data_IF_550892455863
#
_entry.id   IF_550892455863
#
_cell.length_a   1.000
_cell.length_b   1.000
_cell.length_c   1.000
_cell.angle_alpha   90.00
_cell.angle_beta   90.00
_cell.angle_gamma   90.00
#
_symmetry.space_group_name_H-M   'P 1'
#
loop_
_entity.id
_entity.type
_entity.pdbx_description
1 polymer ?
#
# COMPACT_ATOMS: atom_id res chain seq x y z
N UNK A 1 6.88 -5.92 7.03
CA UNK A 1 6.89 -4.50 6.52
C UNK A 1 8.30 -4.64 6.36
N UNK A 2 9.13 -3.73 7.13
CA UNK A 2 10.31 -3.13 7.54
C UNK A 2 11.45 -4.68 7.32
N UNK A 3 11.26 -5.90 8.19
CA UNK A 3 12.24 -6.93 8.01
C UNK A 3 11.87 -7.38 6.38
N UNK A 4 10.80 -7.40 5.92
CA UNK A 4 10.78 -7.93 4.38
C UNK A 4 11.81 -7.37 3.76
N UNK A 5 11.55 -5.92 3.89
CA UNK A 5 12.69 -4.94 3.40
C UNK A 5 13.76 -5.14 3.27
N UNK A 6 14.08 -5.52 4.34
CA UNK A 6 15.77 -5.43 4.79
C UNK A 6 16.51 -7.04 4.18
N UNK A 7 15.08 -7.90 4.47
CA UNK A 7 15.69 -9.29 4.26
C UNK A 7 15.26 -9.53 2.44
N UNK A 8 15.15 -8.30 1.71
CA UNK A 8 14.92 -8.37 0.00
C UNK A 8 13.72 -9.07 0.08
N UNK A 9 13.32 -9.75 0.71
CA UNK A 9 11.51 -10.37 0.48
C UNK A 9 10.68 -9.75 0.01
N UNK A 10 10.57 -10.24 -1.65
CA UNK A 10 9.71 -9.40 -2.35
C UNK A 10 8.26 -9.97 -2.24
N UNK A 11 8.22 -11.03 -1.99
CA UNK A 11 6.89 -12.38 -2.14
C UNK A 11 5.96 -11.86 -0.28
N UNK A 12 6.75 -11.56 0.38
CA UNK A 12 6.72 -11.11 2.13
C UNK A 12 6.06 -10.04 1.40
N UNK A 13 6.88 -8.68 1.20
CA UNK A 13 6.08 -7.45 1.01
C UNK A 13 5.22 -7.50 -0.38
N UNK A 14 4.74 -8.58 -0.79
CA UNK A 14 3.69 -8.27 -1.67
C UNK A 14 2.24 -9.04 -0.72
N UNK A 15 2.48 -10.07 -0.06
CA UNK A 15 1.79 -10.23 0.48
C UNK A 15 0.63 -9.44 1.93
N UNK A 16 1.22 -8.37 1.85
CA UNK A 16 1.12 -7.29 2.94
C UNK A 16 0.28 -6.18 1.70
N UNK A 17 0.18 -6.41 0.78
CA UNK A 17 -0.80 -5.60 -0.79
C UNK A 17 -1.75 -6.88 -0.25
N UNK A 18 -3.07 -6.09 -1.04
CA UNK A 18 -4.49 -6.74 -1.28
C UNK A 18 -4.21 -7.88 -2.42
N UNK A 19 -4.59 -8.50 -2.27
CA UNK A 19 -4.79 -10.06 -3.10
C UNK A 19 -6.52 -9.52 -3.82
N UNK A 20 -6.14 -10.01 -5.44
CA UNK A 20 -7.33 -10.00 -5.89
C UNK A 20 -8.89 -10.11 -5.35
N UNK A 21 -8.92 -11.62 -4.12
CA UNK A 21 -9.93 -11.86 -3.88
C UNK A 21 -10.37 -10.97 -2.81
N UNK A 22 -9.57 -10.41 -1.99
CA UNK A 22 -9.80 -9.09 -1.24
C UNK A 22 -10.27 -7.93 -1.94
N UNK A 23 -9.41 -7.76 -3.16
CA UNK A 23 -10.19 -6.42 -4.00
C UNK A 23 -11.19 -6.84 -4.45
N UNK A 24 -11.55 -7.91 -4.82
CA UNK A 24 -13.19 -8.07 -5.27
C UNK A 24 -13.86 -8.23 -4.29
N UNK A 25 -13.70 -8.80 -3.08
CA UNK A 25 -14.92 -9.12 -2.12
C UNK A 25 -15.51 -7.58 -1.54
N UNK A 26 -14.14 -7.28 -1.19
CA UNK A 26 -14.01 -5.81 -0.27
C UNK A 26 -14.21 -5.03 -0.27
N UNK A 27 -13.03 -4.45 -1.65
CA UNK A 27 -13.06 -3.08 -1.87
C UNK A 27 -14.09 -3.04 -3.38
N UNK A 28 -14.39 -3.92 -4.29
CA UNK A 28 -14.46 -3.47 -5.49
C UNK A 28 -16.07 -3.06 -5.49
N UNK A 29 -16.89 -3.86 -4.46
CA UNK A 29 -18.32 -3.47 -4.43
C UNK A 29 -18.65 -1.98 -3.96
N UNK A 30 -17.59 -1.18 -3.32
CA UNK A 30 -17.88 0.09 -2.46
C UNK A 30 -17.15 1.06 -3.49
N UNK A 31 -16.37 0.47 -4.34
CA UNK A 31 -15.43 1.77 -5.42
C UNK A 31 -16.64 2.41 -5.93
N UNK A 32 -16.46 3.83 -6.44
CA UNK A 32 -17.40 4.58 -7.29
C UNK A 32 -17.52 4.28 -9.25
N UNK A 33 -15.76 3.56 -9.26
CA UNK A 33 -15.70 2.69 -10.65
C UNK A 33 -16.62 0.95 -10.86
N UNK A 34 -17.04 0.93 -10.05
CA UNK A 34 -17.54 -0.43 -9.53
C UNK A 34 -18.86 -0.32 -10.22
N UNK A 35 -19.32 1.18 -9.99
CA UNK A 35 -20.70 1.54 -10.58
C UNK A 35 -21.23 1.44 -12.27
N UNK A 36 -22.44 0.59 -12.36
CA UNK A 36 -22.73 -0.24 -13.48
C UNK A 36 -22.40 0.86 -14.42
N UNK A 37 -23.13 2.41 -14.30
CA UNK A 37 -22.76 3.70 -15.35
C UNK A 37 -21.61 3.71 -15.58
N UNK A 38 -20.61 3.27 -14.93
CA UNK A 38 -19.02 3.53 -15.22
C UNK A 38 -18.41 2.83 -16.31
N UNK A 39 -19.07 1.84 -16.66
CA UNK A 39 -18.68 0.33 -17.74
C UNK A 39 -17.33 -0.40 -17.42
N UNK A 40 -16.98 -0.01 -16.52
CA UNK A 40 -15.09 -0.96 -16.10
C UNK A 40 -15.39 -1.93 -15.45
N UNK A 41 -14.55 -2.48 -16.30
CA UNK A 41 -14.63 -4.46 -15.95
C UNK A 41 -13.85 -4.41 -14.28
N UNK A 42 -14.12 -5.31 -13.66
CA UNK A 42 -13.09 -5.58 -12.51
C UNK A 42 -11.58 -5.83 -12.93
N UNK A 43 -11.65 -7.20 -14.16
CA UNK A 43 -10.18 -7.31 -14.33
C UNK A 43 -9.58 -6.43 -14.63
N UNK A 44 -9.64 -5.71 -15.52
CA UNK A 44 -9.31 -4.09 -15.65
C UNK A 44 -8.95 -3.50 -14.81
N UNK A 45 -9.66 -3.48 -14.00
CA UNK A 45 -9.18 -2.23 -12.63
C UNK A 45 -7.86 -3.02 -11.71
N UNK A 46 -8.39 -4.02 -11.50
CA UNK A 46 -7.68 -5.13 -10.75
C UNK A 46 -6.06 -5.00 -11.33
N UNK A 47 -5.98 -5.39 -12.71
CA UNK A 47 -5.12 -5.23 -14.04
C UNK A 47 -4.26 -4.10 -13.34
N UNK A 48 -4.89 -3.05 -13.37
CA UNK A 48 -4.33 -1.49 -13.53
C UNK A 48 -3.47 -1.21 -12.78
N UNK A 49 -4.13 -1.66 -11.17
CA UNK A 49 -4.25 -1.46 -9.83
C UNK A 49 -2.52 -2.26 -9.50
N UNK A 50 -3.14 -3.33 -9.67
CA UNK A 50 -1.69 -4.57 -9.53
C UNK A 50 -0.55 -4.71 -10.15
N UNK A 51 -0.37 -4.36 -11.30
CA UNK A 51 0.43 -4.21 -12.29
C UNK A 51 1.06 -2.47 -11.84
N UNK A 52 0.54 -1.54 -11.62
CA UNK A 52 1.44 -0.26 -10.92
C UNK A 52 2.02 -0.64 -9.69
N UNK A 53 1.16 -1.13 -8.62
CA UNK A 53 1.81 -1.39 -7.69
C UNK A 53 3.00 -2.23 -7.70
N UNK A 54 3.04 -3.44 -8.35
CA UNK A 54 4.01 -4.24 -8.15
C UNK A 54 5.36 -3.40 -9.09
N UNK A 55 5.07 -2.39 -9.74
CA UNK A 55 6.35 -1.70 -10.78
C UNK A 55 6.37 -0.91 -9.52
N UNK A 56 5.83 -0.17 -8.75
CA UNK A 56 6.12 0.75 -7.68
C UNK A 56 6.80 -0.52 -5.92
N UNK A 57 6.63 -1.67 -6.01
CA UNK A 57 7.28 -2.31 -5.11
C UNK A 57 9.12 -2.47 -5.32
N UNK A 58 8.59 -3.12 -6.74
CA UNK A 58 10.13 -3.57 -7.44
C UNK A 58 11.52 -2.10 -7.29
N UNK A 59 10.64 -0.87 -7.20
CA UNK A 59 11.26 0.30 -7.10
C UNK A 59 11.70 0.54 -6.06
N UNK A 60 10.60 0.22 -4.78
CA UNK A 60 10.84 0.30 -3.70
C UNK A 60 12.05 -0.71 -3.22
N UNK A 61 12.08 -1.98 -3.82
CA UNK A 61 12.80 -2.71 -3.48
C UNK A 61 14.60 -2.45 -3.94
N UNK A 62 14.59 -1.92 -5.66
CA UNK A 62 15.92 -1.71 -5.79
C UNK A 62 16.27 -0.45 -5.27
N UNK A 63 15.46 0.64 -4.35
CA UNK A 63 16.17 1.64 -3.48
C UNK A 63 16.76 1.39 -2.58
N UNK A 64 15.80 0.69 -1.15
CA UNK A 64 15.36 0.52 0.25
C UNK A 64 15.94 -1.08 0.56
N UNK A 65 16.03 -1.87 -0.54
CA UNK A 65 16.02 -3.53 -0.54
C UNK A 65 17.49 -3.37 0.48
N UNK A 66 17.40 -4.62 1.94
CA UNK A 66 18.77 -4.76 2.44
C UNK A 66 19.21 -3.66 3.41
N UNK A 67 17.95 -2.27 3.38
CA UNK A 67 18.61 -1.04 4.62
C UNK A 67 17.49 -1.75 5.86
N UNK A 68 17.97 -1.56 7.35
CA UNK A 68 17.27 -1.56 8.24
C UNK A 68 16.69 -0.45 9.03
N UNK A 69 15.73 -0.62 9.14
CA UNK A 69 14.84 0.57 9.76
C UNK A 69 13.75 0.35 10.85
N UNK A 70 13.80 1.42 11.87
CA UNK A 70 13.20 1.10 13.12
C UNK A 70 12.25 2.15 12.83
N UNK A 71 10.88 1.50 12.74
CA UNK A 71 9.34 2.02 13.29
C UNK A 71 9.79 3.45 14.09
N UNK A 72 9.87 4.72 13.91
CA UNK A 72 8.93 5.37 15.07
C UNK A 72 7.65 5.90 15.07
N UNK A 73 6.83 6.24 14.07
CA UNK A 73 5.70 6.65 13.63
C UNK A 73 5.17 6.10 12.32
N UNK A 74 4.09 6.39 12.35
CA UNK A 74 3.18 6.00 10.50
C UNK A 74 2.17 7.27 10.62
N UNK A 75 2.31 8.38 10.04
CA UNK A 75 1.55 9.11 9.40
C UNK A 75 1.05 9.36 7.84
N UNK A 76 0.30 9.90 7.95
CA UNK A 76 -0.85 10.38 6.60
C UNK A 76 -0.87 11.84 5.78
N UNK A 77 -0.28 11.70 5.20
CA UNK A 77 -0.18 13.54 4.56
C UNK A 77 -1.04 13.62 3.93
N UNK A 78 -2.33 12.99 3.04
CA UNK A 78 -3.09 13.12 1.73
C UNK A 78 -4.44 12.67 2.81
N UNK A 79 -5.35 12.89 2.15
CA UNK A 79 -7.13 12.36 2.56
C UNK A 79 -7.53 10.94 2.85
N UNK A 80 -7.72 10.81 3.93
CA UNK A 80 -8.22 9.74 4.01
C UNK A 80 -10.08 9.93 3.64
N UNK A 81 -10.05 8.69 2.77
CA UNK A 81 -11.02 8.89 2.15
C UNK A 81 -11.88 7.71 2.81
N UNK A 82 -13.62 7.77 3.48
CA UNK A 82 -13.79 7.37 4.29
C UNK A 82 -14.90 6.26 2.54
N UNK A 83 -15.11 4.74 2.76
CA UNK A 83 -16.20 3.94 2.18
C UNK A 83 -16.96 3.44 2.86
N UNK A 84 -18.10 2.43 2.28
CA UNK A 84 -18.74 2.01 3.31
C UNK A 84 -17.93 1.32 4.36
N UNK A 85 -17.49 0.29 4.25
CA UNK A 85 -17.09 -0.55 4.53
C UNK A 85 -15.42 -0.60 5.03
N UNK A 86 -14.75 0.33 4.71
CA UNK A 86 -13.41 0.67 5.04
C UNK A 86 -13.05 1.94 4.87
N UNK A 87 -12.11 2.69 5.24
CA UNK A 87 -11.52 3.50 4.64
C UNK A 87 -9.79 3.42 4.33
N UNK A 88 -9.24 4.72 3.37
CA UNK A 88 -8.05 4.27 2.51
C UNK A 88 -7.22 5.60 2.93
N UNK A 89 -5.96 5.32 3.71
CA UNK A 89 -5.83 6.39 4.05
C UNK A 89 -4.19 6.89 2.65
N UNK A 90 -3.93 8.23 2.51
CA UNK A 90 -3.20 8.70 1.32
C UNK A 90 -1.95 8.81 1.67
N UNK A 91 -1.15 9.24 1.18
CA UNK A 91 0.53 9.42 1.16
C UNK A 91 1.04 9.25 2.78
N UNK A 92 1.00 8.12 2.70
CA UNK A 92 1.61 7.55 3.88
C UNK A 92 2.60 8.21 4.36
N UNK A 93 3.29 8.18 5.09
CA UNK A 93 4.76 8.99 5.66
C UNK A 93 5.00 8.23 7.04
N UNK A 94 6.19 7.31 6.71
CA UNK A 94 6.82 6.06 7.79
C UNK A 94 8.21 7.35 8.21
N UNK A 95 8.05 7.70 9.62
CA UNK A 95 9.11 8.03 10.24
C UNK A 95 9.61 6.92 11.05
N UNK A 96 11.15 6.55 10.31
CA UNK A 96 11.76 6.02 10.23
C UNK A 96 13.26 6.15 11.10
N UNK A 97 14.49 5.17 11.80
CA UNK A 97 15.44 5.54 12.72
C UNK A 97 15.98 4.29 11.69
N UNK A 98 17.43 5.10 10.94
CA UNK A 98 18.22 3.89 10.07
C UNK A 98 19.30 3.35 11.57
N UNK A 99 20.17 2.32 10.73
CA UNK A 99 21.06 2.01 11.16
C UNK A 99 22.37 2.37 12.25
N UNK A 100 22.39 4.00 11.43
CA UNK A 100 23.32 5.20 11.87
C UNK A 100 22.62 5.81 13.14
N UNK A 101 21.60 5.58 13.42
CA UNK A 101 20.96 6.35 14.38
C UNK A 101 19.98 7.61 13.76
N UNK A 102 19.97 8.03 12.86
CA UNK A 102 19.67 9.06 12.17
C UNK A 102 18.09 9.00 11.79
N UNK A 103 17.62 9.92 12.20
CA UNK A 103 15.67 9.64 11.78
C UNK A 103 15.24 10.58 10.56
N UNK A 104 14.70 10.04 9.67
CA UNK A 104 14.29 10.00 8.60
C UNK A 104 12.49 9.61 8.15
N UNK A 105 11.99 10.61 7.11
CA UNK A 105 10.99 10.04 6.92
C UNK A 105 10.45 9.95 5.48
N UNK A 106 9.86 8.49 5.15
CA UNK A 106 10.33 7.96 3.82
C UNK A 106 8.79 7.66 3.38
N UNK A 107 8.25 7.85 2.72
CA UNK A 107 6.71 7.25 1.61
C UNK A 107 7.21 5.95 0.74
N UNK A 108 7.57 4.42 1.92
CA UNK A 108 7.52 3.32 1.60
C UNK A 108 6.30 3.03 0.64
N UNK A 109 5.14 3.07 0.94
CA UNK A 109 3.80 2.81 0.14
C UNK A 109 3.09 3.95 0.22
N UNK A 110 2.29 4.04 -0.87
CA UNK A 110 1.37 5.12 -0.96
C UNK A 110 -0.33 5.39 0.00
N UNK A 111 -0.62 4.15 -0.31
CA UNK A 111 -1.88 3.98 0.77
C UNK A 111 -2.04 3.06 1.19
N UNK A 112 -2.81 3.03 2.44
CA UNK A 112 -3.00 1.70 3.09
C UNK A 112 -4.59 1.89 3.57
N UNK A 113 -5.35 0.22 3.55
CA UNK A 113 -6.75 0.44 3.60
C UNK A 113 -6.89 -0.16 4.93
N UNK A 114 -7.64 0.51 5.75
CA UNK A 114 -8.22 0.45 6.68
C UNK A 114 -9.55 -0.68 7.03
N UNK A 115 -9.75 -1.55 7.55
CA UNK A 115 -11.04 -2.35 7.89
C UNK A 115 -11.16 -2.59 9.26
N UNK A 116 -11.99 -2.95 9.79
CA UNK A 116 -12.06 -3.51 11.48
C UNK A 116 -11.04 -3.16 12.37
N UNK A 117 -10.08 -2.24 12.24
CA UNK A 117 -8.65 -1.77 12.53
C UNK A 117 -8.33 -2.57 11.99
N UNK A 118 -8.31 -3.64 10.97
CA UNK A 118 -6.85 -4.32 10.17
C UNK A 118 -6.34 -3.75 8.94
N UNK A 119 -5.35 -3.78 8.65
CA UNK A 119 -4.62 -2.67 7.89
C UNK A 119 -3.97 -3.57 6.81
N UNK A 120 -4.19 -3.42 5.42
CA UNK A 120 -3.52 -3.91 4.00
C UNK A 120 -2.85 -2.31 3.33
N UNK A 121 -1.60 -2.70 2.58
CA UNK A 121 -1.43 -2.13 1.46
C UNK A 121 -2.35 -1.84 0.91
N UNK A 122 -3.03 -0.90 0.27
CA UNK A 122 -3.60 -0.56 -0.67
C UNK A 122 -3.28 -0.43 -2.17
N UNK A 123 -1.89 0.27 -1.85
CA UNK A 123 -0.86 -0.17 -3.23
C UNK A 123 0.69 1.06 -2.87
N UNK A 124 1.52 0.29 -3.30
CA UNK A 124 2.99 0.48 -3.25
C UNK A 124 3.38 2.01 -3.94
N UNK A 125 2.51 2.27 -5.23
CA UNK A 125 2.33 3.75 -5.83
C UNK A 125 2.82 4.87 -4.87
N UNK A 126 3.89 5.67 -4.71
CA UNK A 126 3.90 6.55 -4.47
C UNK A 126 4.47 7.58 -5.39
N UNK A 127 3.46 8.76 -5.45
CA UNK A 127 3.09 10.17 -6.06
C UNK A 127 4.99 10.80 -6.38
#
# INVERSE_FOLDING_TARGET
>A
MLTALAARDADELESLALSEIEFQTAVWPDLPSSRPERGVPFDYAWGDLHQKSRNALRRLMARHGGERFQLVAVRFAGETTPYRTYQVHRETVLDLRDEEGNDLALALFGSILERGGEFKIFSYVVD
#
